data_IF_863729298396
#
_entry.id   IF_863729298396
#
_cell.length_a   1.000
_cell.length_b   1.000
_cell.length_c   1.000
_cell.angle_alpha   90.00
_cell.angle_beta   90.00
_cell.angle_gamma   90.00
#
_symmetry.space_group_name_H-M   'P 1'
#
loop_
_entity.id
_entity.type
_entity.pdbx_description
1 polymer ?
#
# COMPACT_ATOMS: atom_id res chain seq x y z
N UNK A 1 -4.26 -8.12 -16.51
CA UNK A 1 -4.22 -6.92 -17.52
C UNK A 1 -2.94 -5.58 -17.07
N UNK A 2 -2.76 -4.79 -18.52
CA UNK A 2 -2.37 -3.62 -18.27
C UNK A 2 -2.93 -2.50 -18.60
N UNK A 3 -4.19 -2.39 -18.37
CA UNK A 3 -5.10 -1.11 -18.68
C UNK A 3 -4.40 0.04 -18.23
N UNK A 4 -4.12 0.14 -16.61
CA UNK A 4 -3.23 1.52 -16.25
C UNK A 4 -2.08 1.77 -16.60
N UNK A 5 -1.58 0.82 -17.17
CA UNK A 5 -0.14 0.97 -17.22
C UNK A 5 0.35 1.55 -19.21
N UNK A 6 -0.95 1.70 -19.68
CA UNK A 6 -1.38 2.07 -21.07
C UNK A 6 -2.09 3.35 -20.45
N UNK A 7 -2.65 3.97 -20.02
CA UNK A 7 -3.26 4.92 -20.06
C UNK A 7 -2.64 6.20 -19.81
N UNK A 8 -3.31 7.00 -21.06
CA UNK A 8 -2.39 8.61 -20.99
C UNK A 8 -2.94 9.86 -20.36
N UNK A 9 -2.47 10.45 -19.62
CA UNK A 9 -3.83 11.62 -19.52
C UNK A 9 -2.94 12.69 -19.80
N UNK A 10 -3.12 13.83 -19.24
CA UNK A 10 -2.00 15.48 -19.62
C UNK A 10 -1.73 16.25 -18.15
N UNK A 11 -2.17 14.98 -17.21
CA UNK A 11 -1.63 15.43 -16.05
C UNK A 11 -0.77 14.14 -15.12
N UNK A 12 0.48 14.66 -15.14
CA UNK A 12 1.75 13.48 -14.05
C UNK A 12 2.13 12.27 -15.54
N UNK A 13 2.47 11.61 -14.50
CA UNK A 13 3.87 10.49 -15.46
C UNK A 13 2.70 9.21 -15.42
N UNK A 14 2.77 8.70 -16.96
CA UNK A 14 2.88 7.47 -16.73
C UNK A 14 3.55 6.38 -16.57
N UNK A 15 3.56 5.76 -15.38
CA UNK A 15 4.52 4.58 -15.00
C UNK A 15 3.50 4.03 -14.58
N UNK A 16 4.53 2.60 -14.57
CA UNK A 16 4.43 1.45 -14.28
C UNK A 16 4.28 1.11 -12.99
N UNK A 17 3.15 0.51 -12.28
CA UNK A 17 2.11 0.32 -10.98
C UNK A 17 3.89 -0.19 -10.28
N UNK A 18 4.91 -0.92 -10.48
CA UNK A 18 5.81 -1.15 -9.12
C UNK A 18 6.63 0.25 -8.98
N UNK A 19 6.63 1.09 -9.99
CA UNK A 19 7.35 2.61 -9.51
C UNK A 19 6.03 3.11 -8.70
N UNK A 20 4.88 3.04 -9.00
CA UNK A 20 4.42 3.66 -7.52
C UNK A 20 4.46 2.91 -6.12
N UNK A 21 4.59 2.02 -6.08
CA UNK A 21 4.49 0.91 -4.91
C UNK A 21 5.59 1.27 -4.19
N UNK A 22 6.90 1.75 -5.20
CA UNK A 22 8.25 1.69 -4.87
C UNK A 22 8.23 3.32 -4.17
N UNK A 23 7.13 4.22 -4.60
CA UNK A 23 7.56 5.94 -4.40
C UNK A 23 6.68 5.94 -2.93
N UNK A 24 5.81 4.92 -2.66
CA UNK A 24 4.79 5.09 -1.48
C UNK A 24 5.93 3.94 -0.74
N UNK A 25 6.58 3.09 -0.80
CA UNK A 25 7.34 2.78 0.44
C UNK A 25 8.70 3.47 0.89
N UNK A 26 8.48 4.30 0.36
CA UNK A 26 9.88 5.12 0.82
C UNK A 26 9.84 5.57 2.35
N UNK A 27 8.57 5.52 2.63
CA UNK A 27 7.77 6.21 3.95
C UNK A 27 8.24 4.94 4.99
N UNK A 28 9.36 5.28 6.35
CA UNK A 28 9.65 4.84 7.30
C UNK A 28 8.27 3.84 7.77
N UNK A 29 6.87 3.84 7.55
CA UNK A 29 6.39 3.53 8.18
C UNK A 29 5.63 1.81 7.44
N UNK A 30 5.89 2.43 6.05
CA UNK A 30 5.83 1.37 5.41
C UNK A 30 6.68 0.14 4.63
N UNK A 31 5.97 -1.07 5.28
CA UNK A 31 7.29 -2.33 4.87
C UNK A 31 6.34 -2.73 3.60
N UNK A 32 5.63 -2.96 3.35
CA UNK A 32 4.71 -3.62 1.54
C UNK A 32 3.86 -2.90 1.58
N UNK A 33 3.80 -2.82 0.07
CA UNK A 33 2.34 -2.55 -0.14
C UNK A 33 1.81 -3.60 -1.79
N UNK A 34 0.90 -3.80 -1.79
CA UNK A 34 0.61 -4.53 -3.25
C UNK A 34 -0.60 -3.45 -3.85
N UNK A 35 -0.60 -3.05 -4.90
CA UNK A 35 -1.33 -2.52 -5.46
C UNK A 35 -2.65 -3.45 -6.19
N UNK A 36 -3.95 -2.90 -6.24
CA UNK A 36 -4.94 -3.43 -6.70
C UNK A 36 -5.59 -3.01 -7.93
N UNK A 37 -6.16 -3.21 -9.07
CA UNK A 37 -6.72 -2.69 -9.87
C UNK A 37 -7.27 -3.52 -10.98
N UNK A 38 -6.63 -4.53 -11.23
CA UNK A 38 -7.26 -5.43 -12.56
C UNK A 38 -8.52 -5.69 -12.82
N UNK A 39 -9.57 -4.69 -13.80
CA UNK A 39 -10.73 -5.66 -14.06
C UNK A 39 -11.89 -4.26 -12.38
N UNK A 40 -11.30 -3.79 -12.05
CA UNK A 40 -11.54 -3.03 -10.89
C UNK A 40 -12.09 -1.54 -11.70
N UNK A 41 -13.10 -0.79 -10.73
CA UNK A 41 -13.49 0.70 -10.95
C UNK A 41 -12.27 1.75 -11.20
N UNK A 42 -11.44 1.39 -9.97
CA UNK A 42 -10.55 2.51 -9.62
C UNK A 42 -9.51 1.38 -9.02
N UNK A 43 -7.96 2.30 -9.27
CA UNK A 43 -6.72 1.30 -7.89
C UNK A 43 -6.70 1.71 -6.58
N UNK A 44 -6.65 0.64 -6.25
CA UNK A 44 -6.39 0.56 -4.73
C UNK A 44 -5.44 -0.21 -4.01
N UNK A 45 -5.23 -0.25 -2.79
CA UNK A 45 -3.97 -0.79 -2.28
C UNK A 45 -4.15 -1.33 -0.93
N UNK A 46 -3.17 -2.73 -0.58
CA UNK A 46 -3.11 -3.09 0.48
C UNK A 46 -1.77 -2.59 0.97
N UNK A 47 -1.80 -2.21 2.48
CA UNK A 47 0.00 -1.92 3.23
C UNK A 47 -0.09 -2.45 4.48
N UNK A 48 1.39 -2.90 4.47
CA UNK A 48 1.50 -3.40 5.85
C UNK A 48 2.70 -2.63 6.26
N UNK A 49 2.36 -2.30 7.37
CA UNK A 49 3.77 -1.92 8.23
C UNK A 49 4.82 -2.12 8.53
N UNK A 50 5.88 -1.61 8.42
CA UNK A 50 7.54 -2.26 8.53
C UNK A 50 7.74 -2.63 9.57
N UNK A 51 7.64 -3.80 10.10
CA UNK A 51 8.23 -4.42 11.26
C UNK A 51 9.54 -4.68 11.51
N UNK A 52 9.91 -3.82 10.74
CA UNK A 52 11.45 -4.35 10.73
C UNK A 52 12.33 -3.18 10.77
N UNK A 53 12.10 -2.72 11.91
CA UNK A 53 12.54 -1.32 12.64
C UNK A 53 11.88 -0.08 12.25
N UNK A 54 11.30 0.27 11.09
CA UNK A 54 10.63 1.28 10.67
C UNK A 54 9.27 2.06 11.23
N UNK A 55 8.65 1.09 11.47
CA UNK A 55 7.64 1.35 12.66
C UNK A 55 7.78 1.81 13.62
N UNK A 56 8.46 0.93 14.46
CA UNK A 56 9.25 1.15 15.67
C UNK A 56 9.50 2.94 16.11
N UNK A 57 10.48 3.05 14.91
CA UNK A 57 11.18 4.52 14.84
C UNK A 57 10.25 5.42 14.48
N UNK A 58 9.11 5.39 13.86
CA UNK A 58 8.06 6.16 13.61
C UNK A 58 7.13 6.66 14.98
N UNK A 59 7.20 5.44 15.20
CA UNK A 59 6.31 5.29 16.73
C UNK A 59 7.27 5.95 18.33
N UNK A 60 8.42 5.31 17.59
CA UNK A 60 8.97 6.28 19.35
C UNK A 60 9.18 7.93 18.80
N UNK A 61 9.17 8.01 17.53
CA UNK A 61 9.41 9.82 17.25
C UNK A 61 8.02 10.24 17.33
N UNK A 62 6.84 9.87 17.39
CA UNK A 62 5.90 10.01 17.58
C UNK A 62 5.34 9.91 18.80
N UNK A 63 5.87 9.99 19.54
CA UNK A 63 5.15 9.02 21.18
C UNK A 63 3.83 8.39 21.11
N UNK A 64 4.14 7.05 20.46
CA UNK A 64 2.32 5.97 20.29
C UNK A 64 3.99 4.96 20.53
N UNK A 65 2.92 4.06 21.22
CA UNK A 65 3.58 3.06 21.42
C UNK A 65 3.78 1.56 20.47
N UNK A 66 4.85 1.24 20.49
CA UNK A 66 5.14 0.11 19.07
C UNK A 66 4.16 -0.61 19.45
N UNK A 67 3.02 -0.99 18.23
CA UNK A 67 2.28 -2.08 18.31
C UNK A 67 2.16 -2.49 16.86
N UNK A 68 2.39 -3.12 16.13
CA UNK A 68 2.05 -3.15 14.62
C UNK A 68 0.28 -3.53 14.48
N UNK A 69 -0.54 -3.95 15.35
CA UNK A 69 -1.93 -3.95 15.34
C UNK A 69 -2.31 -3.02 15.90
N UNK A 70 -2.35 -2.47 16.77
CA UNK A 70 -2.69 -0.95 17.11
C UNK A 70 -2.50 0.02 16.55
N UNK A 71 -0.89 0.32 16.15
CA UNK A 71 -0.49 1.44 15.21
C UNK A 71 -1.88 1.13 13.74
N UNK A 72 -2.33 0.02 13.62
CA UNK A 72 -2.87 -0.33 11.74
C UNK A 72 -4.08 0.58 12.11
N UNK A 73 -4.30 0.59 13.21
CA UNK A 73 -6.23 1.48 13.14
C UNK A 73 -5.89 3.04 14.18
N UNK A 74 -4.55 3.03 14.32
CA UNK A 74 -4.38 4.54 15.08
C UNK A 74 -4.39 5.50 14.08
N UNK A 75 -5.59 6.32 14.32
CA UNK A 75 -5.94 7.45 13.31
C UNK A 75 -4.31 8.51 12.62
N UNK A 76 -3.32 8.53 13.77
CA UNK A 76 -2.45 9.59 13.64
C UNK A 76 -1.34 8.49 12.55
N UNK A 77 -1.45 7.48 12.84
CA UNK A 77 -0.65 6.58 11.63
C UNK A 77 -1.15 6.74 10.29
N UNK A 78 -2.45 5.93 10.50
CA UNK A 78 -3.26 6.63 9.22
C UNK A 78 -2.81 8.30 8.81
N UNK A 79 -3.10 8.74 8.85
CA UNK A 79 -3.05 9.58 8.75
C UNK A 79 -1.83 10.28 7.78
N UNK A 80 -1.21 9.53 8.72
CA UNK A 80 0.48 9.81 8.02
C UNK A 80 0.22 9.46 6.60
N UNK A 81 0.28 8.09 6.59
CA UNK A 81 0.38 6.93 5.89
C UNK A 81 -0.44 7.84 4.02
N UNK A 82 -1.99 8.28 4.64
CA UNK A 82 -2.72 9.25 3.51
C UNK A 82 -2.14 9.76 3.11
N UNK A 83 -1.20 11.07 3.74
CA UNK A 83 -0.68 12.23 3.30
C UNK A 83 0.42 11.59 1.92
N UNK A 84 1.26 10.56 2.59
CA UNK A 84 2.19 9.92 2.19
C UNK A 84 1.32 9.61 0.99
N UNK A 85 0.68 8.82 0.46
CA UNK A 85 -0.21 8.15 -0.48
C UNK A 85 -0.73 9.41 -1.35
N UNK A 86 -1.29 10.36 -1.34
CA UNK A 86 -1.47 11.60 -1.68
C UNK A 86 -0.11 12.06 -2.41
N UNK A 87 0.40 12.57 -1.24
CA UNK A 87 2.06 12.74 -2.39
C UNK A 87 2.47 11.83 -3.70
N UNK A 88 2.74 10.88 -3.26
CA UNK A 88 3.09 9.74 -4.53
C UNK A 88 2.24 10.06 -5.38
N UNK A 89 0.85 9.86 -5.05
CA UNK A 89 -0.73 10.00 -6.30
C UNK A 89 0.29 11.24 -7.05
N UNK A 90 0.44 12.41 -6.15
CA UNK A 90 0.41 13.62 -7.09
C UNK A 90 1.51 13.80 -8.29
N UNK A 91 2.33 12.41 -8.36
CA UNK A 91 3.51 12.67 -9.30
C UNK A 91 3.25 11.55 -10.55
N UNK A 92 1.86 11.33 -10.21
CA UNK A 92 1.21 10.06 -11.71
C UNK A 92 0.13 10.97 -12.13
N UNK A 93 0.36 9.90 -13.22
CA UNK A 93 -1.50 10.59 -14.03
C UNK A 93 -2.31 10.20 -13.27
N UNK A 94 -3.65 10.38 -13.74
CA UNK A 94 -4.94 10.55 -12.85
C UNK A 94 -5.09 8.87 -12.21
N UNK A 95 -5.32 8.34 -14.07
CA UNK A 95 -5.77 6.99 -13.59
C UNK A 95 -4.85 6.06 -13.15
N UNK A 96 -4.10 6.36 -12.71
CA UNK A 96 -2.99 5.72 -11.83
C UNK A 96 -2.71 6.12 -10.53
N UNK A 97 -3.43 6.76 -10.15
CA UNK A 97 -3.62 6.87 -8.49
C UNK A 97 -4.37 6.06 -8.08
N UNK A 98 -3.66 5.59 -6.63
CA UNK A 98 -4.27 4.95 -5.41
C UNK A 98 -5.29 5.61 -5.15
N UNK A 99 -6.70 5.35 -5.14
CA UNK A 99 -8.15 6.00 -4.68
C UNK A 99 -8.30 5.43 -3.36
N UNK A 100 -8.11 4.16 -3.03
CA UNK A 100 -8.05 3.72 -1.41
C UNK A 100 -7.08 2.73 -1.40
N UNK A 101 -7.06 2.78 0.13
CA UNK A 101 -6.25 1.46 0.78
C UNK A 101 -6.39 0.69 1.81
N UNK A 102 -6.09 -0.06 2.52
CA UNK A 102 -6.24 -0.74 3.76
C UNK A 102 -5.09 -1.10 4.19
N UNK A 103 -4.89 -0.49 5.29
CA UNK A 103 -3.69 -0.79 6.65
C UNK A 103 -3.78 -2.25 7.21
N UNK A 104 -3.49 -3.08 7.08
CA UNK A 104 -3.24 -4.43 7.43
C UNK A 104 -3.17 -4.65 8.49
N UNK A 105 -3.47 -5.54 9.72
CA UNK A 105 -3.06 -5.31 11.02
C UNK A 105 -1.74 -6.37 11.24
N UNK A 106 -1.22 -7.02 10.36
CA UNK A 106 -0.12 -7.97 9.98
C UNK A 106 0.90 -7.75 9.67
N UNK A 107 2.27 -8.05 9.53
CA UNK A 107 3.46 -8.02 8.54
C UNK A 107 3.29 -8.75 7.54
N UNK A 108 3.80 -8.61 6.87
CA UNK A 108 4.26 -9.94 5.55
C UNK A 108 5.43 -10.36 5.20
N UNK A 109 5.71 -11.23 5.25
CA UNK A 109 6.95 -12.03 5.49
C UNK A 109 7.07 -13.37 4.78
N UNK A 110 8.57 -13.76 4.50
CA UNK A 110 8.63 -15.13 3.53
C UNK A 110 8.10 -16.17 4.63
N UNK A 111 7.71 -16.34 5.36
CA UNK A 111 7.99 -17.38 6.32
C UNK A 111 5.85 -17.34 6.05
N UNK A 112 5.18 -16.36 6.36
CA UNK A 112 4.09 -15.89 6.48
C UNK A 112 3.21 -16.27 4.36
N UNK A 113 4.16 -16.40 3.70
CA UNK A 113 4.02 -16.61 2.68
C UNK A 113 3.56 -15.36 1.15
N UNK A 114 3.88 -13.90 1.84
CA UNK A 114 3.60 -13.26 1.28
C UNK A 114 4.73 -12.75 0.42
N UNK A 115 5.46 -12.96 0.88
CA UNK A 115 6.72 -12.58 -0.02
C UNK A 115 7.98 -13.85 0.25
N UNK A 116 8.57 -13.67 -0.81
CA UNK A 116 9.69 -14.99 -1.41
C UNK A 116 11.17 -14.67 -0.38
N UNK A 117 11.93 -15.50 -0.36
CA UNK A 117 12.73 -15.41 0.74
C UNK A 117 13.90 -14.26 -0.10
N UNK A 118 13.68 -13.48 -0.96
CA UNK A 118 14.51 -12.01 -1.44
C UNK A 118 14.00 -10.97 -1.33
N UNK A 119 12.69 -11.15 -0.75
CA UNK A 119 11.48 -10.00 0.00
C UNK A 119 10.25 -9.62 -1.31
N UNK A 120 10.54 -10.37 -2.31
CA UNK A 120 9.44 -9.90 -3.06
C UNK A 120 8.37 -10.51 -2.94
N UNK A 121 7.55 -9.28 -3.64
CA UNK A 121 5.58 -9.49 -3.16
C UNK A 121 5.42 -10.51 -4.18
N UNK A 122 4.66 -11.68 -3.52
CA UNK A 122 3.62 -12.76 -4.11
C UNK A 122 2.49 -12.12 -4.62
N UNK A 123 1.97 -11.59 -5.60
CA UNK A 123 0.97 -11.01 -5.96
C UNK A 123 0.00 -11.76 -5.79
N UNK A 124 -0.24 -13.21 -6.26
CA UNK A 124 -1.13 -13.96 -6.56
C UNK A 124 -1.79 -14.47 -5.09
N UNK A 125 -0.32 -14.65 -4.20
CA UNK A 125 -0.73 -15.26 -3.07
C UNK A 125 -1.64 -13.93 -1.85
N UNK A 126 -1.09 -12.37 -1.85
CA UNK A 126 -1.59 -11.69 -1.25
C UNK A 126 -3.16 -11.25 -1.55
N UNK A 127 -3.27 -11.34 -3.34
CA UNK A 127 -4.61 -10.72 -4.15
C UNK A 127 -5.67 -12.10 -3.53
N UNK A 128 -5.48 -13.67 -3.31
CA UNK A 128 -6.34 -14.38 -2.87
C UNK A 128 -6.24 -14.61 -1.52
N UNK A 129 -5.47 -14.63 -1.04
CA UNK A 129 -5.42 -14.20 0.69
C UNK A 129 -6.40 -12.69 1.32
N UNK A 130 -6.15 -12.17 0.67
CA UNK A 130 -6.54 -10.97 1.08
C UNK A 130 -7.65 -10.38 0.25
N UNK A 131 -8.73 -11.23 -0.41
CA UNK A 131 -9.89 -11.27 -1.45
C UNK A 131 -10.68 -10.02 -0.59
N UNK A 132 -11.09 -10.73 0.57
CA UNK A 132 -11.98 -10.07 1.59
C UNK A 132 -12.01 -8.66 1.64
N UNK A 133 -10.54 -8.14 2.23
CA UNK A 133 -10.24 -6.94 2.47
C UNK A 133 -9.98 -6.04 1.40
N UNK A 134 -9.79 -6.97 0.09
CA UNK A 134 -9.85 -6.10 -1.09
C UNK A 134 -11.13 -5.28 -1.96
N UNK A 135 -12.26 -6.71 -1.59
CA UNK A 135 -13.42 -6.91 -2.34
C UNK A 135 -14.44 -5.60 -1.26
N UNK A 136 -13.99 -5.48 0.18
CA UNK A 136 -14.76 -4.50 0.78
C UNK A 136 -14.39 -2.86 0.34
N UNK A 137 -13.00 -2.63 -0.37
CA UNK A 137 -12.38 -1.45 -0.83
C UNK A 137 -13.42 -0.87 -2.26
N UNK A 138 -14.23 -1.79 -2.50
CA UNK A 138 -15.17 -1.83 -3.93
C UNK A 138 -16.47 -1.42 -3.56
N UNK A 139 -16.63 -1.97 -2.51
CA UNK A 139 -18.08 -2.04 -1.83
C UNK A 139 -18.76 -0.89 -1.69
N UNK A 140 -18.26 0.08 -1.22
CA UNK A 140 -18.69 1.31 -0.90
C UNK A 140 -18.61 2.76 -1.92
N UNK A 141 -17.85 2.16 -2.94
CA UNK A 141 -17.80 2.89 -4.19
C UNK A 141 -19.72 2.68 -5.03
#
# INVERSE_FOLDING_TARGET
>A
SDVYSRQITSRGKNIAPVELENLIKTHDLIGQICMVGDGKKFLSALIVLDGDGGAEKWANENNIDYDIESMSKNEKVLAEIQAHVDKSNSKVANVQQIKKFTLLSNEWTDSSGELTPSLKLKRHVVTERYKDEIESMYEEA
#
